data_IF_266651081051
#
_entry.id   IF_266651081051
#
_cell.length_a   1.000
_cell.length_b   1.000
_cell.length_c   1.000
_cell.angle_alpha   90.00
_cell.angle_beta   90.00
_cell.angle_gamma   90.00
#
_symmetry.space_group_name_H-M   'P 1'
#
loop_
_entity.id
_entity.type
_entity.pdbx_description
1 polymer ?
#
# COMPACT_ATOMS: atom_id res chain seq x y z
N UNK A 1 -69.22 -7.53 5.38
CA UNK A 1 -68.76 -8.61 6.23
C UNK A 1 -68.10 -9.48 5.18
N UNK A 2 -66.69 -9.69 5.24
CA UNK A 2 -65.75 -9.26 6.82
C UNK A 2 -64.64 -8.98 6.43
N UNK A 3 -63.99 -8.22 6.75
CA UNK A 3 -62.42 -7.54 6.42
C UNK A 3 -62.04 -8.42 7.66
N UNK A 4 -60.94 -9.06 6.95
CA UNK A 4 -59.66 -9.86 8.01
C UNK A 4 -58.90 -8.79 8.17
N UNK A 5 -58.46 -8.15 8.91
CA UNK A 5 -57.31 -7.34 9.38
C UNK A 5 -56.26 -7.92 9.63
N UNK A 6 -55.67 -8.76 9.24
CA UNK A 6 -53.95 -9.07 9.79
C UNK A 6 -53.18 -7.72 10.30
N UNK A 7 -53.76 -7.95 11.75
CA UNK A 7 -52.80 -6.81 13.05
C UNK A 7 -51.44 -7.68 12.97
N UNK A 8 -50.44 -7.21 12.19
CA UNK A 8 -49.22 -7.60 12.18
C UNK A 8 -48.73 -6.52 13.64
N UNK A 9 -48.78 -7.19 14.43
CA UNK A 9 -48.31 -6.66 15.67
C UNK A 9 -46.30 -6.73 15.74
N UNK A 10 -45.89 -5.83 15.27
CA UNK A 10 -44.12 -6.35 15.57
C UNK A 10 -43.90 -6.17 16.73
N UNK A 11 -43.50 -7.49 16.86
CA UNK A 11 -42.91 -7.96 18.37
C UNK A 11 -41.25 -7.05 18.23
N UNK A 12 -41.50 -6.19 19.36
CA UNK A 12 -40.49 -5.56 19.84
C UNK A 12 -39.33 -5.98 20.48
N UNK A 13 -39.02 -7.01 19.77
CA UNK A 13 -38.13 -8.01 20.46
C UNK A 13 -36.92 -8.34 19.40
N UNK A 14 -35.88 -7.39 18.60
CA UNK A 14 -34.94 -7.77 18.31
C UNK A 14 -33.89 -6.58 18.44
N UNK A 15 -33.46 -6.51 19.77
CA UNK A 15 -31.94 -6.70 20.37
C UNK A 15 -31.72 -7.12 21.35
N UNK A 16 -30.38 -8.27 21.40
CA UNK A 16 -29.64 -7.73 21.70
C UNK A 16 -28.41 -8.29 20.51
N UNK A 17 -27.46 -7.16 20.10
CA UNK A 17 -26.36 -7.03 19.74
C UNK A 17 -25.27 -7.65 20.57
N UNK A 18 -25.38 -9.07 20.42
CA UNK A 18 -24.75 -9.71 21.63
C UNK A 18 -22.70 -9.75 21.06
N UNK A 19 -22.11 -9.28 22.27
CA UNK A 19 -20.99 -9.04 22.49
C UNK A 19 -19.95 -10.23 21.37
N UNK A 20 -20.41 -11.57 20.90
CA UNK A 20 -19.77 -12.10 19.93
C UNK A 20 -19.59 -11.30 18.84
N UNK A 21 -21.03 -10.46 18.35
CA UNK A 21 -20.17 -10.09 16.67
C UNK A 21 -19.41 -8.44 17.33
N UNK A 22 -19.46 -8.17 18.38
CA UNK A 22 -18.75 -7.37 18.61
C UNK A 22 -17.17 -7.81 18.71
N UNK A 23 -16.95 -8.74 19.11
CA UNK A 23 -15.72 -9.72 19.53
C UNK A 23 -15.39 -10.07 17.89
N UNK A 24 -16.04 -10.51 17.29
CA UNK A 24 -15.68 -11.31 15.83
C UNK A 24 -14.89 -9.53 14.75
N UNK A 25 -15.94 -8.64 14.76
CA UNK A 25 -15.73 -7.37 14.60
C UNK A 25 -14.36 -6.90 14.77
N UNK A 26 -13.88 -7.10 16.62
CA UNK A 26 -12.62 -6.54 16.76
C UNK A 26 -11.70 -7.16 16.61
N UNK A 27 -11.31 -8.66 16.27
CA UNK A 27 -10.70 -9.97 15.30
C UNK A 27 -10.26 -9.32 14.10
N UNK A 28 -11.23 -9.37 13.51
CA UNK A 28 -10.85 -9.00 12.10
C UNK A 28 -10.32 -7.49 12.09
N UNK A 29 -10.83 -6.52 12.80
CA UNK A 29 -10.19 -5.08 12.17
C UNK A 29 -8.91 -5.60 13.36
N UNK A 30 -8.65 -5.69 13.93
CA UNK A 30 -6.95 -6.40 14.54
C UNK A 30 -6.41 -6.68 14.08
N UNK A 31 -6.86 -7.95 13.00
CA UNK A 31 -5.93 -9.02 12.12
C UNK A 31 -5.73 -7.90 10.52
N UNK A 32 -6.47 -6.90 10.25
CA UNK A 32 -6.41 -6.15 9.45
C UNK A 32 -5.27 -4.92 9.63
N UNK A 33 -5.46 -4.52 10.68
CA UNK A 33 -4.36 -3.56 11.82
C UNK A 33 -3.06 -4.49 11.49
N UNK A 34 -2.86 -5.44 12.50
CA UNK A 34 -1.65 -6.27 11.90
C UNK A 34 -1.34 -6.29 11.03
N UNK A 35 -1.88 -6.58 9.69
CA UNK A 35 -1.81 -6.81 8.30
C UNK A 35 -0.98 -5.34 8.08
N UNK A 36 -1.56 -4.01 8.24
CA UNK A 36 -1.11 -3.08 7.65
C UNK A 36 0.53 -2.67 8.17
N UNK A 37 0.38 -2.98 9.58
CA UNK A 37 1.55 -2.68 10.30
C UNK A 37 2.41 -3.04 9.88
N UNK A 38 2.50 -4.94 9.73
CA UNK A 38 3.46 -5.44 9.50
C UNK A 38 3.79 -5.50 7.86
N UNK A 39 3.10 -5.17 6.95
CA UNK A 39 3.32 -5.07 5.71
C UNK A 39 3.19 -3.79 4.84
N UNK A 40 2.41 -2.77 4.90
CA UNK A 40 2.38 -2.02 4.22
C UNK A 40 3.72 -1.47 3.92
N UNK A 41 4.79 -1.05 4.64
CA UNK A 41 5.68 -0.58 4.41
C UNK A 41 6.85 -0.88 3.43
N UNK A 42 7.04 -2.35 3.68
CA UNK A 42 7.61 -3.03 2.97
C UNK A 42 7.14 -3.21 1.41
N UNK A 43 5.84 -3.49 1.49
CA UNK A 43 5.14 -3.47 0.06
C UNK A 43 4.88 -2.39 -1.13
N UNK A 44 5.06 -1.09 -0.02
CA UNK A 44 5.43 0.57 -0.89
C UNK A 44 6.44 0.48 -1.45
N UNK A 45 7.34 0.18 -0.43
CA UNK A 45 9.14 0.25 -0.75
C UNK A 45 9.01 -1.12 -2.35
N UNK A 46 8.84 -1.85 -2.05
CA UNK A 46 8.72 -2.95 -3.54
C UNK A 46 7.94 -2.26 -4.59
N UNK A 47 6.55 -2.11 -4.23
CA UNK A 47 5.86 -0.78 -5.33
C UNK A 47 6.96 0.06 -5.80
N UNK A 48 7.49 1.34 -5.64
CA UNK A 48 8.20 2.20 -5.49
C UNK A 48 9.76 1.78 -6.79
N UNK A 49 10.31 0.80 -5.71
CA UNK A 49 11.34 0.26 -6.83
C UNK A 49 10.65 -0.06 -8.05
N UNK A 50 9.46 -0.80 -8.03
CA UNK A 50 9.36 -1.38 -9.48
C UNK A 50 8.82 -0.04 -10.13
N UNK A 51 8.13 0.58 -9.80
CA UNK A 51 8.23 1.63 -10.80
C UNK A 51 9.02 2.58 -11.23
N UNK A 52 10.29 2.78 -10.58
CA UNK A 52 11.46 3.00 -10.64
C UNK A 52 11.95 2.37 -11.72
N UNK A 53 12.11 0.58 -11.85
CA UNK A 53 12.47 0.19 -12.77
C UNK A 53 14.11 -0.03 -12.21
N UNK A 54 14.26 -0.43 -10.48
CA UNK A 54 15.35 -0.12 -10.07
C UNK A 54 16.40 -1.17 -10.12
N UNK A 55 15.88 -2.57 -10.52
CA UNK A 55 16.68 -4.07 -10.88
C UNK A 55 17.07 -3.60 -12.61
N UNK A 56 16.00 -3.17 -13.53
CA UNK A 56 16.17 -3.32 -15.26
C UNK A 56 17.95 -1.87 -14.85
N UNK A 57 17.55 -0.90 -14.84
CA UNK A 57 18.63 0.41 -14.13
C UNK A 57 19.68 -0.39 -13.79
N UNK A 58 19.66 -0.99 -12.60
CA UNK A 58 21.23 -1.75 -12.01
C UNK A 58 21.88 -2.54 -13.29
N UNK A 59 20.46 -3.33 -13.67
CA UNK A 59 21.51 -4.05 -14.64
C UNK A 59 22.23 -3.49 -15.73
N UNK A 60 21.58 -2.66 -16.44
CA UNK A 60 21.72 -2.12 -17.84
C UNK A 60 22.83 -1.36 -17.76
N UNK A 61 23.14 -0.68 -16.50
CA UNK A 61 24.66 0.18 -16.39
C UNK A 61 25.45 -0.84 -16.26
N UNK A 62 25.05 -1.83 -15.24
CA UNK A 62 26.11 -3.01 -15.03
C UNK A 62 27.09 -3.29 -16.43
N UNK A 63 26.11 -3.69 -17.78
CA UNK A 63 26.35 -4.36 -18.55
C UNK A 63 27.35 -3.28 -19.47
N UNK A 64 26.79 -1.72 -19.66
CA UNK A 64 27.29 -0.84 -20.26
C UNK A 64 28.42 -0.95 -20.11
N UNK A 65 28.64 -0.75 -18.38
CA UNK A 65 30.03 -0.47 -17.91
C UNK A 65 30.99 -1.28 -18.09
N UNK A 66 30.88 -2.74 -17.73
CA UNK A 66 31.57 -3.67 -18.21
C UNK A 66 31.52 -3.98 -19.69
N UNK A 67 30.77 -3.45 -20.77
CA UNK A 67 30.97 -3.44 -21.87
C UNK A 67 32.13 -2.73 -22.13
N UNK A 68 32.48 -1.61 -21.85
CA UNK A 68 33.21 -0.26 -21.59
C UNK A 68 34.84 -0.36 -20.95
N UNK A 69 34.84 -1.96 -20.73
CA UNK A 69 36.03 -1.98 -19.34
C UNK A 69 36.21 -1.54 -18.37
N UNK A 70 34.93 -0.90 -17.66
CA UNK A 70 35.00 -0.04 -16.40
C UNK A 70 35.45 -1.61 -15.22
N UNK A 71 36.47 -0.45 -14.43
CA UNK A 71 36.30 -1.45 -13.10
C UNK A 71 34.98 -1.53 -12.36
N UNK A 72 35.17 -2.54 -11.45
CA UNK A 72 34.53 -3.04 -10.61
C UNK A 72 34.02 -1.72 -9.44
N UNK A 73 35.07 -1.26 -8.81
CA UNK A 73 34.81 0.04 -7.89
C UNK A 73 34.09 1.14 -8.90
N UNK A 74 34.12 1.34 -9.96
CA UNK A 74 33.78 2.21 -10.85
C UNK A 74 32.11 1.81 -11.20
N UNK A 75 31.66 0.42 -11.97
CA UNK A 75 30.83 0.26 -11.70
C UNK A 75 30.21 0.84 -10.55
N UNK A 76 30.14 -0.27 -9.31
CA UNK A 76 29.45 -0.22 -7.76
C UNK A 76 29.08 1.17 -7.51
N UNK A 77 29.93 2.56 -7.77
CA UNK A 77 29.94 4.24 -7.93
C UNK A 77 28.93 4.72 -8.46
N UNK A 78 28.99 4.29 -9.76
CA UNK A 78 28.29 4.69 -10.85
C UNK A 78 26.74 4.18 -10.54
N UNK A 79 26.69 2.60 -9.90
CA UNK A 79 25.20 2.01 -9.39
C UNK A 79 24.39 3.20 -7.87
N UNK A 80 25.45 3.46 -7.60
CA UNK A 80 25.15 4.10 -6.31
C UNK A 80 24.59 5.23 -6.63
N UNK A 81 25.31 6.22 -6.91
CA UNK A 81 25.25 7.49 -7.67
C UNK A 81 23.72 7.62 -8.40
N UNK A 82 23.82 6.66 -9.48
CA UNK A 82 22.90 6.89 -10.70
C UNK A 82 21.78 6.25 -10.53
N UNK A 83 21.19 5.02 -9.72
CA UNK A 83 20.48 4.36 -9.67
C UNK A 83 19.91 4.35 -7.96
N UNK A 84 20.80 3.72 -6.86
CA UNK A 84 20.25 4.10 -5.56
C UNK A 84 20.05 5.22 -4.80
N UNK A 85 20.47 6.40 -4.74
CA UNK A 85 20.94 7.78 -4.63
C UNK A 85 19.25 8.46 -4.96
N UNK A 86 19.22 8.15 -6.92
CA UNK A 86 17.89 8.53 -7.05
C UNK A 86 16.41 8.14 -6.44
N UNK A 87 16.82 6.45 -6.44
CA UNK A 87 15.09 6.12 -6.13
C UNK A 87 15.30 6.20 -4.32
N UNK A 88 16.17 6.42 -4.08
CA UNK A 88 16.49 6.80 -1.97
C UNK A 88 15.53 8.09 -1.89
N UNK A 89 15.85 9.11 -2.96
CA UNK A 89 15.55 10.73 -2.82
C UNK A 89 14.16 10.48 -3.16
N UNK A 90 13.70 9.57 -4.49
CA UNK A 90 12.34 9.70 -4.59
C UNK A 90 11.34 9.08 -3.54
N UNK A 91 11.44 7.85 -3.22
CA UNK A 91 11.08 7.02 -2.49
C UNK A 91 11.06 8.14 -0.47
N UNK A 92 11.91 9.19 -0.60
CA UNK A 92 12.02 9.84 0.75
C UNK A 92 10.88 11.19 0.40
N UNK A 93 10.45 11.82 -0.78
CA UNK A 93 9.61 12.90 -1.28
C UNK A 93 8.44 12.19 -1.00
N UNK A 94 8.14 10.84 -1.76
CA UNK A 94 7.17 10.39 -1.54
C UNK A 94 6.50 9.56 0.15
N UNK A 95 7.26 9.67 0.45
CA UNK A 95 7.53 9.40 2.44
C UNK A 95 6.60 10.51 2.73
N UNK A 96 6.59 11.51 2.40
CA UNK A 96 6.64 13.02 2.57
C UNK A 96 4.92 13.48 1.67
N UNK A 97 4.12 12.52 1.09
CA UNK A 97 3.17 12.87 0.74
C UNK A 97 3.62 13.76 -1.35
N UNK A 98 5.26 13.81 -1.08
CA UNK A 98 5.65 14.62 -2.20
C UNK A 98 5.50 14.04 -3.64
N UNK A 99 5.79 14.72 -4.71
CA UNK A 99 5.48 13.85 -6.36
C UNK A 99 7.41 14.20 -6.56
N UNK A 100 7.90 13.18 -7.00
CA UNK A 100 9.20 13.02 -7.66
C UNK A 100 9.37 14.30 -8.29
N UNK A 101 10.61 14.52 -8.79
CA UNK A 101 11.29 15.49 -9.81
C UNK A 101 10.62 14.57 -11.37
N UNK A 102 10.48 15.94 -12.64
CA UNK A 102 10.17 15.50 -13.57
C UNK A 102 11.92 14.77 -14.32
N UNK A 103 10.86 13.54 -15.04
CA UNK A 103 11.69 12.86 -15.75
C UNK A 103 12.78 11.44 -14.64
N UNK A 104 12.23 11.90 -13.63
CA UNK A 104 12.70 10.65 -12.70
C UNK A 104 11.79 9.54 -12.80
N UNK A 105 10.72 9.23 -13.00
CA UNK A 105 9.62 8.56 -13.07
C UNK A 105 9.18 8.97 -14.75
N UNK A 106 8.85 7.73 -15.38
CA UNK A 106 7.95 7.89 -16.52
C UNK A 106 6.71 7.72 -16.22
N UNK A 107 5.29 9.01 -17.54
CA UNK A 107 4.54 9.41 -17.19
C UNK A 107 3.76 8.52 -17.02
N UNK A 108 3.71 7.27 -17.13
CA UNK A 108 2.64 5.61 -16.54
C UNK A 108 3.00 5.45 -15.11
N UNK A 109 3.90 5.18 -14.75
CA UNK A 109 4.43 5.31 -13.56
C UNK A 109 4.21 6.60 -12.93
N UNK A 110 4.26 7.59 -12.53
CA UNK A 110 4.02 8.88 -12.14
C UNK A 110 2.13 8.81 -12.32
N UNK A 111 1.70 8.54 -13.07
CA UNK A 111 -0.27 8.65 -12.91
C UNK A 111 -0.10 7.17 -12.09
N UNK A 112 0.50 6.12 -11.80
CA UNK A 112 0.22 5.29 -10.89
C UNK A 112 0.44 5.74 -9.84
N UNK A 113 1.69 6.55 -9.51
CA UNK A 113 1.79 6.94 -7.98
C UNK A 113 0.85 8.18 -7.55
N UNK A 114 0.58 8.81 -8.20
CA UNK A 114 -0.23 10.16 -8.57
C UNK A 114 -1.93 9.24 -7.86
N UNK A 115 -2.11 8.03 -8.35
CA UNK A 115 -3.60 7.09 -8.30
C UNK A 115 -3.36 6.66 -6.63
N UNK A 116 -2.40 6.25 -6.33
CA UNK A 116 -1.88 5.36 -5.07
C UNK A 116 -2.35 6.83 -3.77
N UNK A 117 -1.58 8.46 -3.92
CA UNK A 117 -1.48 8.95 -3.08
C UNK A 117 -2.70 9.87 -3.36
N UNK A 118 -3.77 9.89 -4.37
CA UNK A 118 -4.89 10.21 -3.80
C UNK A 118 -5.65 9.50 -3.65
N UNK A 119 -5.47 8.06 -2.62
CA UNK A 119 -6.01 7.26 -2.17
C UNK A 119 -5.97 7.84 -0.71
N UNK A 120 -5.44 8.79 -0.37
CA UNK A 120 -5.59 10.13 0.61
C UNK A 120 -6.39 11.55 0.45
N UNK A 121 -7.12 11.91 1.16
CA UNK A 121 -7.85 13.13 1.40
C UNK A 121 -6.77 14.44 1.38
N UNK A 122 -6.81 15.43 0.18
CA UNK A 122 -5.64 16.28 0.11
C UNK A 122 -5.62 16.84 1.25
N UNK A 123 -6.09 16.91 2.45
CA UNK A 123 -5.66 17.42 3.66
C UNK A 123 -4.84 16.55 4.23
N UNK A 124 -5.01 15.41 3.75
CA UNK A 124 -4.67 14.24 5.36
C UNK A 124 -3.04 14.73 5.07
N UNK A 125 -2.39 14.83 6.89
CA UNK A 125 -0.91 15.15 6.79
C UNK A 125 -0.59 13.83 7.74
N UNK A 126 0.52 13.19 7.58
CA UNK A 126 1.51 11.86 7.82
C UNK A 126 1.96 12.58 9.22
N UNK A 127 1.76 11.76 9.96
CA UNK A 127 2.46 11.47 11.21
C UNK A 127 3.85 11.63 11.16
N UNK A 128 4.23 12.33 11.85
CA UNK A 128 5.99 12.49 11.15
C UNK A 128 6.34 13.21 9.92
N UNK A 129 5.68 13.25 9.29
CA UNK A 129 5.86 13.88 7.99
C UNK A 129 6.45 12.16 6.99
N UNK A 130 5.59 11.18 7.45
CA UNK A 130 6.21 10.04 6.91
C UNK A 130 5.37 9.25 7.01
N UNK A 131 4.79 8.85 5.64
CA UNK A 131 3.57 7.59 5.28
C UNK A 131 4.22 6.32 5.87
N UNK A 132 5.43 6.19 6.21
CA UNK A 132 5.45 5.17 6.87
C UNK A 132 5.58 4.73 8.89
N UNK A 133 5.28 5.85 9.14
CA UNK A 133 5.39 6.07 10.46
C UNK A 133 4.03 6.02 10.80
N UNK A 134 3.05 6.55 10.24
CA UNK A 134 1.63 7.22 9.97
C UNK A 134 0.96 5.61 9.67
N UNK A 135 1.19 5.11 9.03
CA UNK A 135 1.01 3.25 8.91
C UNK A 135 0.93 2.45 9.57
N UNK A 136 2.21 2.93 10.92
CA UNK A 136 2.30 1.96 12.34
C UNK A 136 1.25 2.76 13.39
N UNK A 137 1.10 3.75 13.39
CA UNK A 137 0.76 4.75 14.08
C UNK A 137 -0.69 4.79 14.13
N UNK A 138 -0.85 4.67 13.11
CA UNK A 138 -2.62 5.09 12.92
C UNK A 138 -3.57 4.33 11.33
N UNK A 139 -2.97 2.67 11.36
CA UNK A 139 -3.37 1.96 10.63
C UNK A 139 -5.04 1.59 9.90
N UNK A 140 -5.68 2.42 10.90
CA UNK A 140 -7.19 3.02 10.31
C UNK A 140 -7.35 3.56 9.21
N UNK A 141 -6.62 4.35 9.07
CA UNK A 141 -6.58 5.55 7.87
C UNK A 141 -6.11 4.66 6.89
N UNK A 142 -5.15 3.56 6.40
CA UNK A 142 -4.79 3.41 5.77
C UNK A 142 -5.50 2.01 4.67
N UNK A 143 -6.59 1.51 5.15
CA UNK A 143 -7.37 0.71 4.14
C UNK A 143 -7.28 0.79 2.81
N UNK A 144 -7.76 2.05 1.96
CA UNK A 144 -8.01 2.36 1.17
C UNK A 144 -6.42 2.53 0.20
N UNK A 145 -5.47 3.38 0.67
CA UNK A 145 -4.11 3.29 0.16
C UNK A 145 -3.81 1.63 0.19
N UNK A 146 -3.60 0.70 0.91
CA UNK A 146 -3.26 -0.11 1.19
C UNK A 146 -3.82 -1.15 0.05
N UNK A 147 -5.55 -1.21 -0.11
CA UNK A 147 -5.99 -1.99 -0.98
C UNK A 147 -5.40 -1.45 -2.58
N UNK A 148 -5.22 0.07 -2.68
CA UNK A 148 -4.94 0.49 -3.99
C UNK A 148 -3.60 -0.09 -3.90
N UNK A 149 -2.71 -0.24 -3.37
CA UNK A 149 -1.36 -0.39 -3.81
C UNK A 149 -1.50 -2.01 -4.18
N UNK A 150 -2.24 -2.77 -3.52
CA UNK A 150 -1.98 -4.43 -4.32
C UNK A 150 -2.50 -4.22 -5.32
N UNK A 151 -3.95 -3.20 -5.80
CA UNK A 151 -4.53 -3.09 -7.39
C UNK A 151 -3.30 -3.01 -8.03
N UNK A 152 -2.73 -1.84 -7.91
CA UNK A 152 -1.82 -1.01 -8.73
C UNK A 152 -0.45 -2.05 -8.59
N UNK A 153 -0.50 -2.87 -7.46
CA UNK A 153 0.92 -3.81 -7.99
C UNK A 153 0.70 -5.24 -8.80
N UNK A 154 -0.78 -6.05 -8.53
CA UNK A 154 -1.09 -6.16 -9.74
C UNK A 154 -1.48 -5.81 -11.35
N UNK A 155 -1.33 -4.75 -11.37
CA UNK A 155 -1.45 -4.04 -12.90
C UNK A 155 0.36 -3.92 -12.84
N UNK A 156 1.15 -4.15 -12.32
CA UNK A 156 2.73 -4.14 -12.52
C UNK A 156 3.37 -5.80 -12.76
N UNK A 157 2.21 -6.48 -12.81
CA UNK A 157 2.31 -8.63 -12.68
C UNK A 157 3.74 -8.15 -11.43
N UNK A 158 3.71 -7.84 -10.25
CA UNK A 158 4.11 -7.92 -8.88
C UNK A 158 3.22 -9.24 -8.30
N UNK A 159 3.88 -9.90 -7.72
CA UNK A 159 3.34 -10.75 -6.77
C UNK A 159 2.27 -10.45 -5.86
N UNK A 160 0.80 -11.35 -6.15
CA UNK A 160 -0.20 -11.02 -5.42
C UNK A 160 -0.04 -10.95 -4.07
N UNK A 161 -0.65 -9.59 -3.14
CA UNK A 161 -1.02 -9.79 -1.63
C UNK A 161 -2.22 -9.53 -0.57
N UNK A 162 -2.34 -10.36 0.28
CA UNK A 162 -3.65 -10.01 0.73
C UNK A 162 -3.76 -8.56 1.44
N UNK A 163 -4.43 -8.08 0.94
CA UNK A 163 -4.93 -7.00 2.06
C UNK A 163 -6.07 -7.02 3.14
N UNK A 164 -6.84 -8.15 2.77
CA UNK A 164 -7.59 -8.74 4.54
C UNK A 164 -7.44 -10.08 4.36
N UNK A 165 -6.98 -10.32 5.34
CA UNK A 165 -6.80 -11.69 5.83
C UNK A 165 -7.90 -12.30 6.35
N UNK A 166 -8.68 -12.78 5.63
CA UNK A 166 -10.01 -13.51 6.20
C UNK A 166 -9.54 -14.68 6.99
N UNK A 167 -9.77 -14.73 7.93
CA UNK A 167 -9.62 -16.04 8.73
C UNK A 167 -10.23 -16.93 7.94
N UNK A 168 -9.23 -18.36 7.84
CA UNK A 168 -9.38 -19.26 6.85
C UNK A 168 -9.58 -20.77 7.71
N UNK A 169 -9.66 -19.97 9.17
CA UNK A 169 -10.66 -21.35 9.89
C UNK A 169 -11.83 -20.39 10.64
N UNK A 170 -13.07 -21.04 10.99
CA UNK A 170 -14.25 -20.98 11.29
C UNK A 170 -13.76 -21.46 12.19
N UNK A 171 -14.06 -20.78 13.72
CA UNK A 171 -14.14 -21.21 15.08
C UNK A 171 -15.30 -21.39 15.66
N UNK A 172 -16.03 -23.14 15.70
CA UNK A 172 -17.18 -23.45 15.41
C UNK A 172 -18.07 -23.61 17.31
#
# INVERSE_FOLDING_TARGET
MLRSTSNFVPSADIVPSTSANLYERLKIQTANYNNIKAHFGNRLRTFLNKLFKKKDKTKSLREEMQASGSSEEDIKEAIRSRVYVPCNQMKSTISRKGMPEVGLLDDQSRRKLNAFISSYPKEYVFKENSIYYDAMASPENYFKAFLKLAELSETEEMKPFACFPLRTTFIP
#
